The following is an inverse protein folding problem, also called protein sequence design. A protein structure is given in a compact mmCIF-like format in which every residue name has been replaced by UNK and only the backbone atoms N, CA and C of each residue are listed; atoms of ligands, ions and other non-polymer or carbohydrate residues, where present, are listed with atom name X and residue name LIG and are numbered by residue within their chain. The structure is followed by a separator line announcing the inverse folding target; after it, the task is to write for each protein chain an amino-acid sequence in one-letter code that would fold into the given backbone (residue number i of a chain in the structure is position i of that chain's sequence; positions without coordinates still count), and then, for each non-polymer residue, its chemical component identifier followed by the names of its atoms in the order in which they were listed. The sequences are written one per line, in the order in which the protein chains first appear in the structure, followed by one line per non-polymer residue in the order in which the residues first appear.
data_IF_146188580708
#
_entry.id   IF_146188580708
#
_cell.length_a   1.000
_cell.length_b   1.000
_cell.length_c   1.000
_cell.angle_alpha   90.00
_cell.angle_beta   90.00
_cell.angle_gamma   90.00
#
_symmetry.space_group_name_H-M   'P 1'
#
loop_
_entity.id
_entity.type
_entity.pdbx_description
1 polymer ?
#
# COMPACT_ATOMS: atom_id res chain seq x y z
N UNK A 1 3.95 -6.77 -21.79
CA UNK A 1 3.74 -7.02 -20.85
C UNK A 1 3.19 -5.77 -20.17
N UNK A 2 2.23 -5.99 -19.39
CA UNK A 2 1.24 -5.10 -18.63
C UNK A 2 1.51 -5.06 -17.36
N UNK A 3 1.83 -3.50 -17.01
CA UNK A 3 1.71 -3.42 -15.73
C UNK A 3 0.69 -2.99 -15.13
N UNK A 4 -0.20 -3.80 -14.15
CA UNK A 4 -1.23 -3.61 -13.32
C UNK A 4 -0.84 -3.66 -12.01
N UNK A 5 -1.08 -2.45 -12.15
CA UNK A 5 -1.38 -1.81 -10.34
C UNK A 5 -2.03 -2.74 -9.42
N UNK A 6 -3.03 -3.40 -9.77
CA UNK A 6 -3.80 -4.20 -9.35
C UNK A 6 -3.49 -5.34 -8.53
N UNK A 7 -2.25 -5.72 -8.93
CA UNK A 7 -1.75 -7.10 -8.69
C UNK A 7 -0.17 -6.92 -8.15
N UNK A 8 0.20 -5.95 -9.28
CA UNK A 8 1.79 -5.24 -8.96
C UNK A 8 1.94 -4.51 -7.18
N UNK A 9 3.02 -4.67 -6.80
CA UNK A 9 3.58 -4.22 -5.33
C UNK A 9 4.60 -2.86 -5.64
N UNK A 10 3.02 -2.12 -5.31
CA UNK A 10 4.00 -0.96 -5.56
C UNK A 10 3.54 0.11 -3.96
N UNK A 11 2.43 0.25 -3.59
CA UNK A 11 1.51 1.06 -2.72
C UNK A 11 2.66 0.47 -1.29
N UNK A 12 3.19 1.56 -0.60
CA UNK A 12 4.44 0.94 0.50
C UNK A 12 3.24 1.12 1.62
N UNK A 13 3.50 0.36 2.34
CA UNK A 13 2.47 -0.11 3.83
C UNK A 13 3.28 -0.62 5.11
N UNK A 14 3.04 0.03 6.16
CA UNK A 14 3.36 -0.38 7.14
C UNK A 14 2.57 -1.15 7.72
N UNK A 15 2.20 -2.87 8.31
CA UNK A 15 1.70 -3.25 8.57
C UNK A 15 1.64 -3.39 10.46
N UNK A 16 0.24 -4.18 10.84
CA UNK A 16 0.42 -3.96 12.31
C UNK A 16 0.97 -4.99 13.08
N UNK A 17 2.11 -5.80 12.31
CA UNK A 17 2.75 -6.86 12.78
C UNK A 17 4.23 -5.89 12.86
N UNK A 18 4.56 -4.74 11.96
CA UNK A 18 5.47 -3.61 12.35
C UNK A 18 6.37 -4.22 11.09
N UNK A 19 6.22 -4.94 10.15
CA UNK A 19 6.54 -4.96 9.02
C UNK A 19 6.22 -3.84 8.00
N UNK A 20 7.69 -3.52 6.95
CA UNK A 20 6.87 -2.53 6.16
C UNK A 20 6.95 -3.38 4.53
N UNK A 21 6.08 -3.76 3.98
CA UNK A 21 5.78 -3.90 3.00
C UNK A 21 5.20 -3.08 1.69
N UNK A 22 5.31 -3.96 0.40
CA UNK A 22 4.57 -3.59 -0.62
C UNK A 22 3.43 -3.70 -1.15
N UNK A 23 2.34 -3.50 -1.30
CA UNK A 23 0.96 -4.54 -1.75
C UNK A 23 0.28 -3.49 -3.37
N UNK A 24 0.04 -4.59 -3.90
CA UNK A 24 -1.09 -4.22 -4.68
C UNK A 24 -2.32 -3.45 -4.49
N UNK A 25 -3.19 -2.46 -5.51
CA UNK A 25 -4.45 -2.36 -5.31
C UNK A 25 -5.27 -3.19 -4.32
N UNK A 26 -5.69 -4.27 -4.90
CA UNK A 26 -6.56 -5.60 -4.11
C UNK A 26 -5.71 -6.02 -3.29
N UNK A 27 -4.89 -6.06 -2.94
CA UNK A 27 -4.17 -6.76 -1.60
C UNK A 27 -4.70 -5.55 -0.70
N UNK A 28 -3.91 -4.30 -0.89
CA UNK A 28 -4.41 -3.18 -0.06
C UNK A 28 -6.00 -2.84 0.49
N UNK A 29 -6.98 -3.28 -0.33
CA UNK A 29 -8.28 -3.47 0.23
C UNK A 29 -8.57 -4.56 0.81
N UNK A 30 -8.07 -5.76 0.14
CA UNK A 30 -8.96 -6.96 0.90
C UNK A 30 -8.37 -7.20 2.64
N UNK A 31 -6.93 -6.85 2.88
CA UNK A 31 -6.09 -6.63 4.02
C UNK A 31 -6.40 -5.71 4.17
N UNK A 32 -6.80 -4.30 4.25
CA UNK A 32 -7.01 -3.08 5.08
C UNK A 32 -7.16 -3.37 6.55
N UNK A 33 -7.36 -4.21 6.85
CA UNK A 33 -7.58 -4.50 8.49
C UNK A 33 -6.40 -5.24 9.16
N UNK A 34 -4.77 -5.05 8.63
CA UNK A 34 -4.05 -5.70 8.72
C UNK A 34 -2.74 -4.66 8.57
N UNK A 35 -3.21 -3.73 7.80
CA UNK A 35 -2.05 -2.28 7.73
C UNK A 35 -3.02 -1.23 8.48
N UNK A 36 -1.76 -1.08 8.97
CA UNK A 36 -1.53 0.38 10.19
C UNK A 36 -1.38 1.40 9.36
N UNK A 37 -0.96 1.71 8.54
CA UNK A 37 -0.26 3.22 7.69
C UNK A 37 -0.17 2.86 6.80
N UNK A 38 -0.59 3.72 5.32
CA UNK A 38 0.51 3.94 4.41
C UNK A 38 1.68 4.46 4.56
N UNK A 39 2.83 4.13 4.09
CA UNK A 39 4.34 4.37 4.34
C UNK A 39 5.31 4.59 3.68
N UNK A 40 4.61 5.67 2.39
CA UNK A 40 5.41 6.25 1.65
C UNK A 40 6.36 7.31 2.17
N UNK A 41 7.36 7.20 1.22
CA UNK A 41 8.10 8.33 1.88
C UNK A 41 8.29 9.75 1.87
N UNK A 42 7.28 10.85 1.15
CA UNK A 42 6.65 11.55 0.86
C UNK A 42 5.17 11.84 1.56
N UNK A 43 5.32 12.39 2.87
CA UNK A 43 3.85 12.67 3.39
C UNK A 43 2.82 13.03 2.35
N UNK A 44 2.96 14.03 1.18
CA UNK A 44 1.92 14.23 0.00
C UNK A 44 1.48 12.72 -0.36
N UNK A 45 2.29 11.67 -0.76
CA UNK A 45 1.79 10.54 -1.62
C UNK A 45 1.06 9.65 -0.83
N UNK A 46 1.22 9.74 0.85
CA UNK A 46 0.15 8.64 1.64
C UNK A 46 -1.26 9.69 1.29
N UNK A 47 -0.96 11.19 1.69
CA UNK A 47 -2.75 11.53 0.88
C UNK A 47 -3.28 11.53 -0.44
N UNK A 48 -2.27 11.30 -1.64
CA UNK A 48 -2.72 11.38 -2.12
C UNK A 48 -3.41 9.69 -2.59
N UNK A 49 -2.83 8.86 -2.32
CA UNK A 49 -2.87 7.54 -2.43
C UNK A 49 -4.13 7.09 -1.20
N UNK A 50 -4.50 8.02 -0.52
CA UNK A 50 -5.47 7.53 0.36
C UNK A 50 -6.93 8.20 -0.22
N UNK A 51 -6.91 9.29 -1.82
CA UNK A 51 -8.16 9.45 -2.03
C UNK A 51 -8.83 9.16 -3.57
#
# INVERSE_FOLDING_TARGET
MSYNLLEERWIPVLRTDGKACRLGITAALTEAGKIRQIAASNPMDNVALLR
#
